data_IF_727163200720
#
_entry.id   IF_727163200720
#
_cell.length_a   1.000
_cell.length_b   1.000
_cell.length_c   1.000
_cell.angle_alpha   90.00
_cell.angle_beta   90.00
_cell.angle_gamma   90.00
#
_symmetry.space_group_name_H-M   'P 1'
#
loop_
_entity.id
_entity.type
_entity.pdbx_description
1 polymer ?
#
# COMPACT_ATOMS: atom_id res chain seq x y z
N UNK A 1 15.39 13.38 6.07
CA UNK A 1 16.04 12.82 5.20
C UNK A 1 14.50 12.12 4.28
N UNK A 2 14.34 12.32 3.27
CA UNK A 2 13.89 11.46 1.84
C UNK A 2 13.87 9.76 1.82
N UNK A 3 15.40 9.09 2.52
CA UNK A 3 15.74 7.80 2.39
C UNK A 3 14.95 7.47 4.04
N UNK A 4 14.93 8.03 4.38
CA UNK A 4 14.27 7.74 6.50
C UNK A 4 12.78 6.52 5.83
N UNK A 5 13.03 5.57 6.32
CA UNK A 5 11.83 4.14 6.60
C UNK A 5 10.99 4.98 7.88
N UNK A 6 9.69 5.65 7.44
CA UNK A 6 8.86 5.77 8.23
C UNK A 6 7.69 4.61 8.71
N UNK A 7 7.09 4.97 9.69
CA UNK A 7 5.55 4.47 9.99
C UNK A 7 4.61 4.69 9.20
N UNK A 8 3.91 5.26 7.96
CA UNK A 8 2.64 5.73 7.76
C UNK A 8 1.62 5.65 8.96
N UNK A 9 1.57 4.09 9.34
CA UNK A 9 0.61 3.60 10.31
C UNK A 9 0.77 2.55 10.80
N UNK A 10 0.21 2.56 12.28
CA UNK A 10 0.27 1.31 13.33
C UNK A 10 -0.74 1.16 14.39
N UNK A 11 -1.85 0.91 13.91
CA UNK A 11 -2.87 0.67 14.74
C UNK A 11 -4.12 -0.82 14.03
N UNK A 12 -5.19 -1.03 15.68
CA UNK A 12 -5.38 -2.49 15.22
C UNK A 12 -7.22 -2.21 15.61
N UNK A 13 -7.92 -1.00 14.62
CA UNK A 13 -9.25 -1.22 14.96
C UNK A 13 -9.20 -3.10 14.50
N UNK A 14 -10.44 -3.33 15.45
CA UNK A 14 -11.23 -4.42 15.33
C UNK A 14 -11.44 -4.98 14.49
N UNK A 15 -12.04 -4.47 13.22
CA UNK A 15 -12.11 -4.84 11.59
C UNK A 15 -11.19 -4.95 10.54
N UNK A 16 -10.42 -4.35 11.03
CA UNK A 16 -8.72 -4.39 9.92
C UNK A 16 -8.03 -5.21 10.77
N UNK A 17 -7.82 -5.52 12.25
CA UNK A 17 -6.81 -6.07 12.93
C UNK A 17 -5.46 -5.61 12.93
N UNK A 18 -4.42 -6.28 12.86
CA UNK A 18 -3.13 -5.43 13.33
C UNK A 18 -2.65 -5.37 11.64
N UNK A 19 -2.39 -3.59 11.36
CA UNK A 19 -1.91 -3.41 9.99
C UNK A 19 -0.65 -2.75 10.74
N UNK A 20 0.20 -2.41 9.91
CA UNK A 20 1.55 -1.99 9.83
C UNK A 20 2.20 -1.08 8.58
N UNK A 21 1.61 -0.31 7.98
CA UNK A 21 1.90 0.49 6.63
C UNK A 21 3.81 1.42 7.16
N UNK A 22 4.48 1.19 6.11
CA UNK A 22 5.74 1.48 6.22
C UNK A 22 6.41 1.76 4.96
N UNK A 23 6.84 3.21 4.93
CA UNK A 23 7.47 3.92 3.36
C UNK A 23 8.64 5.06 3.86
N UNK A 24 8.82 5.84 2.78
CA UNK A 24 10.01 6.34 2.67
C UNK A 24 9.49 7.65 1.76
N UNK A 25 9.74 8.81 2.13
CA UNK A 25 9.24 10.03 1.44
C UNK A 25 9.66 10.09 -0.21
N UNK A 26 10.75 9.70 -0.34
CA UNK A 26 11.07 9.12 -1.69
C UNK A 26 9.96 7.83 -2.79
N UNK A 27 10.47 6.95 -1.55
CA UNK A 27 8.97 5.87 -2.23
C UNK A 27 7.67 6.38 -2.25
N UNK A 28 7.07 7.22 -1.87
CA UNK A 28 5.57 8.55 -1.45
C UNK A 28 5.88 8.98 -3.50
N UNK A 29 6.59 9.86 -3.30
CA UNK A 29 7.35 10.36 -4.47
C UNK A 29 7.13 9.46 -5.58
N UNK A 30 7.58 8.52 -5.87
CA UNK A 30 7.59 7.79 -6.72
C UNK A 30 6.34 7.22 -7.40
N UNK A 31 5.57 6.38 -6.02
CA UNK A 31 4.58 6.05 -6.22
C UNK A 31 3.31 6.71 -6.85
N UNK A 32 3.69 8.23 -6.24
CA UNK A 32 2.69 9.39 -6.67
C UNK A 32 2.96 9.49 -8.29
N UNK A 33 4.11 9.70 -8.86
CA UNK A 33 4.26 9.44 -10.06
C UNK A 33 3.84 8.40 -10.79
N UNK A 34 3.70 7.23 -10.38
CA UNK A 34 3.83 5.64 -11.13
C UNK A 34 2.09 6.30 -11.71
N UNK A 35 2.27 5.64 -13.14
CA UNK A 35 0.52 5.63 -13.62
C UNK A 35 0.10 4.72 -13.94
N UNK A 36 1.10 3.35 -13.56
CA UNK A 36 0.66 1.97 -12.91
C UNK A 36 0.92 1.59 -11.57
N UNK A 37 -0.20 1.45 -10.65
CA UNK A 37 0.28 0.79 -9.73
C UNK A 37 0.13 -1.20 -9.31
N UNK A 38 1.04 -2.06 -9.02
CA UNK A 38 0.71 -2.90 -8.58
C UNK A 38 0.64 -3.45 -7.35
N UNK A 39 -0.19 -4.49 -6.53
CA UNK A 39 -0.07 -4.86 -5.82
C UNK A 39 -0.27 -6.18 -5.61
N UNK A 40 0.19 -6.91 -4.69
CA UNK A 40 0.46 -8.05 -4.52
C UNK A 40 0.94 -8.31 -2.75
N UNK A 41 0.44 -9.56 -2.58
CA UNK A 41 1.05 -10.11 -0.87
C UNK A 41 1.44 -11.47 -0.69
N UNK A 42 2.43 -11.32 -0.40
CA UNK A 42 2.88 -13.10 0.10
C UNK A 42 2.71 -13.84 1.72
N UNK A 43 2.50 -15.29 1.40
CA UNK A 43 2.30 -15.70 2.82
C UNK A 43 3.47 -17.03 3.38
N UNK A 44 4.61 -16.68 2.45
CA UNK A 44 5.29 -17.89 2.94
C UNK A 44 6.41 -17.35 3.69
N UNK A 45 6.16 -15.50 3.86
CA UNK A 45 7.14 -14.91 5.14
C UNK A 45 6.46 -13.81 6.04
N UNK A 46 5.28 -14.71 6.39
CA UNK A 46 4.18 -13.50 7.62
C UNK A 46 4.10 -14.48 8.53
N UNK A 47 4.63 -13.72 9.59
CA UNK A 47 4.69 -14.07 11.05
C UNK A 47 3.83 -15.05 11.45
N UNK A 48 3.35 -15.54 12.27
CA UNK A 48 1.95 -16.02 12.79
C UNK A 48 0.90 -14.67 13.34
N UNK A 49 1.33 -13.74 13.72
CA UNK A 49 0.99 -12.60 13.91
C UNK A 49 0.02 -11.78 13.09
N UNK A 50 0.88 -11.84 11.51
CA UNK A 50 0.28 -11.11 10.41
C UNK A 50 -0.11 -12.51 8.98
N UNK A 51 -1.29 -12.46 8.82
CA UNK A 51 -1.37 -13.31 7.46
C UNK A 51 -0.79 -13.40 6.60
N UNK A 52 -0.42 -11.69 6.04
CA UNK A 52 0.28 -11.45 4.59
C UNK A 52 1.09 -10.57 5.05
N UNK A 53 2.22 -10.81 4.38
CA UNK A 53 3.17 -9.29 3.61
C UNK A 53 2.81 -8.85 2.39
N UNK A 54 2.27 -7.64 2.34
CA UNK A 54 1.57 -7.12 1.08
C UNK A 54 2.12 -5.86 0.82
N UNK A 55 2.58 -5.40 -0.55
CA UNK A 55 3.23 -4.70 -1.22
C UNK A 55 2.61 -4.49 -1.97
N UNK A 56 2.79 -3.25 -2.41
CA UNK A 56 2.40 -1.65 -2.81
C UNK A 56 3.85 -1.77 -3.72
N UNK A 57 3.46 -1.59 -5.61
CA UNK A 57 4.56 -1.53 -6.61
C UNK A 57 3.93 -0.58 -7.27
N UNK A 58 5.01 0.13 -7.20
CA UNK A 58 4.78 1.53 -8.42
C UNK A 58 6.03 1.44 -9.73
N UNK A 59 6.14 2.00 -10.65
CA UNK A 59 6.95 2.14 -11.36
C UNK A 59 8.45 3.48 -11.18
N UNK A 60 9.80 2.90 -11.57
CA UNK A 60 10.35 4.08 -12.40
C UNK A 60 10.37 4.49 -13.29
N UNK A 61 10.46 5.47 -14.12
CA UNK A 61 10.38 5.99 -15.33
C UNK A 61 9.81 5.39 -16.21
N UNK A 62 8.49 4.97 -15.63
CA UNK A 62 7.47 3.90 -16.40
C UNK A 62 8.13 2.40 -17.10
N UNK A 63 9.41 1.96 -16.37
CA UNK A 63 10.00 0.85 -17.15
C UNK A 63 10.10 -0.22 -15.94
N UNK A 64 10.32 -0.06 -15.01
CA UNK A 64 10.56 -1.07 -14.03
C UNK A 64 10.12 -1.01 -12.59
N UNK A 65 9.18 -2.11 -12.28
CA UNK A 65 8.08 -2.25 -11.57
C UNK A 65 9.01 -2.59 -10.25
N UNK A 66 9.04 -1.43 -9.31
CA UNK A 66 10.17 -1.31 -8.20
C UNK A 66 8.57 -1.58 -6.45
N UNK A 67 9.07 -2.36 -5.83
CA UNK A 67 8.43 -2.27 -4.42
C UNK A 67 8.63 -1.16 -3.42
N UNK A 68 7.25 0.05 -2.94
CA UNK A 68 8.06 0.81 -2.74
C UNK A 68 6.94 0.72 -1.49
N UNK A 69 5.74 0.13 -1.11
CA UNK A 69 5.29 0.50 0.35
C UNK A 69 4.93 -1.03 0.81
N UNK A 70 5.15 -1.05 2.05
CA UNK A 70 4.78 -2.43 2.78
C UNK A 70 3.96 -2.58 3.66
N UNK A 71 3.34 -3.21 3.88
CA UNK A 71 1.83 -3.47 4.83
C UNK A 71 2.27 -5.19 5.50
N UNK A 72 2.48 -4.90 6.92
CA UNK A 72 1.99 -6.27 7.74
C UNK A 72 0.41 -6.17 7.89
N UNK A 73 -0.34 -7.01 7.46
CA UNK A 73 -1.67 -7.30 7.05
C UNK A 73 -2.02 -8.67 8.35
N UNK A 74 -2.89 -8.30 8.96
CA UNK A 74 -3.62 -9.61 10.03
C UNK A 74 -4.74 -9.85 9.05
N UNK A 75 -5.52 -9.20 8.18
CA UNK A 75 -6.65 -9.36 7.58
C UNK A 75 -6.40 -9.24 5.90
N UNK A 76 -7.45 -9.90 5.48
CA UNK A 76 -7.42 -9.54 3.91
C UNK A 76 -8.46 -8.93 3.36
N UNK A 77 -9.34 -8.14 3.88
CA UNK A 77 -10.47 -7.62 3.91
C UNK A 77 -10.81 -6.41 3.21
N UNK A 78 -11.99 -5.95 3.06
CA UNK A 78 -12.18 -4.81 2.29
C UNK A 78 -11.69 -3.47 3.43
N UNK A 79 -12.46 -3.32 4.62
CA UNK A 79 -11.96 -2.58 5.32
C UNK A 79 -10.08 -1.92 5.24
N UNK A 80 -9.31 -3.78 5.88
CA UNK A 80 -7.91 -3.86 5.36
C UNK A 80 -7.42 -2.61 3.97
N UNK A 81 -7.71 -3.39 2.54
CA UNK A 81 -7.64 -2.06 1.92
C UNK A 81 -7.98 -0.99 1.61
N UNK A 82 -9.02 -0.94 2.04
CA UNK A 82 -9.73 0.28 2.17
C UNK A 82 -8.83 1.72 3.06
N UNK A 83 -8.55 0.95 4.30
CA UNK A 83 -7.84 1.60 5.29
C UNK A 83 -6.18 1.67 4.45
N UNK A 84 -5.66 0.44 3.69
CA UNK A 84 -4.18 0.87 3.44
C UNK A 84 -4.18 2.55 2.26
N UNK A 85 -5.02 1.88 1.26
CA UNK A 85 -5.39 3.27 -0.07
C UNK A 85 -5.66 4.46 0.99
N UNK A 86 -6.37 4.77 2.20
CA UNK A 86 -6.77 6.24 2.47
C UNK A 86 -5.15 6.59 3.00
N UNK A 87 -4.53 5.71 3.94
CA UNK A 87 -3.10 5.91 4.66
C UNK A 87 -2.48 6.65 3.49
N UNK A 88 -2.42 5.39 2.27
CA UNK A 88 -1.29 6.21 1.29
C UNK A 88 -1.87 7.68 0.37
N UNK A 89 -3.15 7.98 0.35
CA UNK A 89 -3.37 8.67 -0.16
C UNK A 89 -3.41 10.36 0.76
N UNK A 90 -2.95 10.38 2.42
CA UNK A 90 -3.13 11.12 3.52
C UNK A 90 -1.58 11.13 3.19
N UNK A 91 -0.63 10.01 3.16
CA UNK A 91 0.93 9.87 3.27
C UNK A 91 1.24 11.01 2.22
N UNK A 92 0.93 10.02 0.74
CA UNK A 92 0.92 11.33 -0.80
C UNK A 92 0.96 12.53 -0.55
N UNK A 93 -0.67 13.27 0.19
CA UNK A 93 -1.16 14.57 0.24
C UNK A 93 -0.15 15.17 1.46
N UNK A 94 0.59 14.64 2.31
CA UNK A 94 1.39 15.32 3.53
C UNK A 94 2.59 15.99 2.59
N UNK A 95 2.99 15.63 1.35
CA UNK A 95 4.32 16.08 0.92
C UNK A 95 3.59 16.63 -0.34
N UNK A 96 2.86 17.31 -0.09
CA UNK A 96 2.14 17.99 -1.20
C UNK A 96 1.69 17.41 -2.56
N UNK A 97 1.80 16.08 -2.81
CA UNK A 97 1.53 15.29 -4.16
C UNK A 97 0.11 14.64 -4.18
N UNK A 98 0.11 14.30 -5.72
CA UNK A 98 -1.33 13.65 -5.63
C UNK A 98 -1.52 12.07 -6.07
N UNK A 99 -2.23 11.24 -5.41
CA UNK A 99 -2.04 10.19 -5.97
C UNK A 99 -3.26 9.49 -6.99
N UNK A 100 -2.73 9.32 -8.00
CA UNK A 100 -3.59 9.62 -9.18
C UNK A 100 -3.48 8.24 -10.42
N UNK A 101 -3.30 6.84 -9.55
CA UNK A 101 -2.97 6.02 -10.81
C UNK A 101 -3.67 5.89 -11.85
N UNK A 102 -3.16 5.38 -13.30
CA UNK A 102 -3.95 5.29 -14.39
C UNK A 102 -4.66 3.34 -13.94
N UNK A 103 -4.13 3.08 -14.05
CA UNK A 103 -4.02 1.38 -13.51
C UNK A 103 -3.95 1.11 -12.56
N UNK A 104 -4.59 0.01 -11.57
CA UNK A 104 -4.07 -0.78 -10.72
C UNK A 104 -4.17 -2.62 -11.28
N UNK A 105 -3.17 -3.04 -11.11
CA UNK A 105 -3.25 -4.51 -11.59
C UNK A 105 -2.60 -5.07 -10.06
N UNK A 106 -3.60 -5.95 -9.91
CA UNK A 106 -3.35 -6.91 -8.48
C UNK A 106 -4.03 -8.78 -9.23
N UNK A 107 -3.36 -9.34 -8.74
CA UNK A 107 -4.53 -10.92 -8.86
C UNK A 107 -5.82 -10.48 -7.67
N UNK A 108 -6.81 -11.42 -8.61
CA UNK A 108 -8.18 -10.96 -8.41
C UNK A 108 -8.68 -11.63 -6.67
N UNK A 109 -9.04 -10.52 -6.15
CA UNK A 109 -9.44 -10.02 -4.74
C UNK A 109 -10.54 -9.32 -4.97
N UNK A 110 -11.58 -9.63 -4.74
CA UNK A 110 -13.02 -9.07 -4.57
C UNK A 110 -13.12 -7.71 -3.46
N UNK A 111 -12.36 -7.81 -2.38
CA UNK A 111 -11.95 -7.29 -1.34
C UNK A 111 -11.58 -5.42 -1.93
N UNK A 112 -9.95 -6.10 -2.18
CA UNK A 112 -9.43 -5.11 -2.46
C UNK A 112 -9.92 -4.33 -4.45
N UNK A 113 -10.55 -5.38 -5.02
CA UNK A 113 -11.32 -4.73 -6.05
C UNK A 113 -12.59 -3.54 -5.72
N UNK A 114 -13.39 -4.12 -4.74
CA UNK A 114 -14.19 -2.67 -3.67
C UNK A 114 -13.45 -1.91 -3.33
N UNK A 115 -12.21 -1.78 -2.35
CA UNK A 115 -11.58 -0.75 -1.85
C UNK A 115 -11.26 0.35 -2.90
N UNK A 116 -10.40 -0.20 -3.94
CA UNK A 116 -9.85 0.56 -5.08
C UNK A 116 -10.97 1.85 -5.97
N UNK A 117 -12.64 1.28 -6.41
CA UNK A 117 -13.13 1.66 -6.90
C UNK A 117 -13.85 3.17 -6.26
N UNK A 118 -14.00 2.81 -4.40
CA UNK A 118 -14.80 3.42 -3.81
C UNK A 118 -13.84 4.35 -2.93
N UNK A 119 -12.09 4.25 -2.85
CA UNK A 119 -11.68 5.57 -2.39
C UNK A 119 -10.70 5.99 -4.13
#
# INVERSE_FOLDING_TARGET
DSNVVQVLYASAPPEVGRLLIYASDLQLDILSKSNRIGSDGTFETAAQISHQNYIIIGEVEEKHPVPLIFCLCEHKNYETYKLIIKVLKIAVSNLKLDLKPVYWMSDYESALTKAIKEE
#
